data_IF_117593207537
#
_entry.id   IF_117593207537
#
_cell.length_a   1.000
_cell.length_b   1.000
_cell.length_c   1.000
_cell.angle_alpha   90.00
_cell.angle_beta   90.00
_cell.angle_gamma   90.00
#
_symmetry.space_group_name_H-M   'P 1'
#
loop_
_entity.id
_entity.type
_entity.pdbx_description
1 polymer ?
#
# COMPACT_ATOMS: atom_id res chain seq x y z
N UNK A 1 10.53 -31.39 46.93
CA UNK A 1 10.95 -31.33 45.48
C UNK A 1 10.13 -30.49 44.71
N UNK A 2 9.19 -29.27 44.38
CA UNK A 2 8.04 -29.59 43.86
C UNK A 2 7.79 -27.87 43.42
N UNK A 3 8.38 -27.29 43.62
CA UNK A 3 8.11 -25.82 43.60
C UNK A 3 8.83 -24.72 42.57
N UNK A 4 9.86 -25.44 42.06
CA UNK A 4 10.47 -24.49 41.07
C UNK A 4 10.01 -25.34 39.42
N UNK A 5 9.01 -26.04 39.06
CA UNK A 5 8.37 -26.16 37.84
C UNK A 5 7.65 -24.94 37.81
N UNK A 6 7.10 -24.99 38.73
CA UNK A 6 5.96 -23.94 38.59
C UNK A 6 6.18 -22.92 37.78
N UNK A 7 7.73 -22.23 38.62
CA UNK A 7 7.74 -20.82 38.16
C UNK A 7 8.10 -20.43 36.64
N UNK A 8 8.96 -21.47 36.62
CA UNK A 8 9.37 -21.42 34.87
C UNK A 8 8.50 -21.95 33.87
N UNK A 9 7.04 -22.70 34.21
CA UNK A 9 5.91 -22.94 33.08
C UNK A 9 5.17 -21.56 33.46
N UNK A 10 4.90 -20.62 34.70
CA UNK A 10 4.44 -19.53 34.83
C UNK A 10 5.33 -18.08 33.79
N UNK A 11 6.77 -18.15 34.06
CA UNK A 11 7.57 -17.78 33.00
C UNK A 11 7.14 -17.25 31.43
N UNK A 12 7.46 -19.02 31.00
CA UNK A 12 7.03 -19.31 29.71
C UNK A 12 5.52 -18.76 29.01
N UNK A 13 4.34 -19.04 29.79
CA UNK A 13 2.92 -18.48 29.53
C UNK A 13 3.28 -16.80 29.46
N UNK A 14 3.52 -16.07 30.60
CA UNK A 14 3.57 -14.65 30.65
C UNK A 14 4.75 -14.51 29.06
N UNK A 15 5.77 -14.61 28.90
CA UNK A 15 6.28 -14.74 27.74
C UNK A 15 5.48 -14.80 26.16
N UNK A 16 5.18 -15.77 26.27
CA UNK A 16 4.41 -16.58 24.63
C UNK A 16 3.07 -15.51 24.86
N UNK A 17 2.37 -15.01 26.32
CA UNK A 17 1.23 -14.04 26.06
C UNK A 17 1.85 -12.40 25.41
N UNK A 18 3.03 -12.26 26.30
CA UNK A 18 3.33 -10.94 25.68
C UNK A 18 3.83 -10.85 23.98
N UNK A 19 4.59 -11.85 23.36
CA UNK A 19 4.98 -11.84 21.96
C UNK A 19 3.57 -11.81 21.44
N UNK A 20 2.08 -13.12 21.89
CA UNK A 20 1.07 -12.79 21.05
C UNK A 20 0.83 -11.58 20.99
N UNK A 21 0.84 -10.58 22.14
CA UNK A 21 0.48 -9.07 22.33
C UNK A 21 0.68 -8.43 21.29
N UNK A 22 2.59 -8.30 20.99
CA UNK A 22 3.20 -7.72 20.39
C UNK A 22 2.85 -8.18 18.42
N UNK A 23 2.49 -9.31 18.11
CA UNK A 23 2.16 -9.84 16.90
C UNK A 23 0.96 -9.47 16.48
N UNK A 24 -0.06 -8.38 17.58
CA UNK A 24 -1.52 -8.45 16.72
C UNK A 24 -1.34 -6.73 16.51
N UNK A 25 -0.14 -6.21 15.97
CA UNK A 25 -0.12 -4.55 15.46
C UNK A 25 -0.63 -4.97 13.88
N UNK A 26 -1.92 -5.48 13.44
CA UNK A 26 -2.31 -5.55 12.01
C UNK A 26 -2.62 -4.37 11.66
N UNK A 27 -2.18 -3.74 10.24
CA UNK A 27 -1.88 -2.62 10.36
C UNK A 27 -3.07 -2.43 8.67
N UNK A 28 -4.58 -2.66 8.96
CA UNK A 28 -5.71 -2.55 8.55
C UNK A 28 -6.37 -1.12 7.29
N UNK A 29 -5.68 -1.46 5.85
CA UNK A 29 -6.12 -0.48 5.17
C UNK A 29 -7.83 -0.25 4.99
N UNK A 30 -8.78 0.67 5.75
CA UNK A 30 -9.89 0.62 5.28
C UNK A 30 -10.19 2.03 4.91
N UNK A 31 -11.42 2.58 4.59
CA UNK A 31 -12.02 4.17 3.98
C UNK A 31 -13.52 3.93 4.55
N UNK A 32 -14.35 5.02 5.13
CA UNK A 32 -15.49 5.07 5.42
C UNK A 32 -15.68 5.87 4.93
N UNK A 33 -16.64 6.52 3.59
CA UNK A 33 -17.63 7.46 3.37
C UNK A 33 -18.76 7.45 4.59
N UNK A 34 -19.38 8.88 5.05
CA UNK A 34 -20.31 9.17 5.29
C UNK A 34 -21.42 10.40 4.55
N UNK A 35 -22.00 9.89 4.76
CA UNK A 35 -23.61 11.06 4.31
C UNK A 35 -23.85 11.97 5.06
N UNK A 36 -22.87 12.30 6.30
CA UNK A 36 -23.87 13.66 7.33
C UNK A 36 -22.80 14.15 7.91
N UNK A 37 -22.46 15.57 8.15
CA UNK A 37 -21.54 15.95 9.21
C UNK A 37 -20.57 14.98 10.08
N UNK A 38 -19.83 15.43 10.69
CA UNK A 38 -19.20 15.04 11.95
C UNK A 38 -19.50 13.28 12.03
N UNK A 39 -18.69 13.11 10.61
CA UNK A 39 -18.94 11.62 10.74
C UNK A 39 -20.15 10.79 11.57
N UNK A 40 -21.50 11.34 11.11
CA UNK A 40 -22.84 10.54 11.73
C UNK A 40 -23.84 9.93 10.08
N UNK A 41 -24.48 9.41 10.86
CA UNK A 41 -25.45 8.71 9.63
C UNK A 41 -25.40 8.29 8.84
N UNK A 42 -25.36 7.41 7.89
CA UNK A 42 -25.50 6.19 6.58
C UNK A 42 -23.78 6.47 6.63
N UNK A 43 -23.63 5.24 6.03
CA UNK A 43 -21.55 5.15 5.56
C UNK A 43 -21.77 4.08 5.06
N UNK A 44 -20.80 4.34 3.84
CA UNK A 44 -19.97 2.82 3.12
C UNK A 44 -18.88 2.65 3.81
N UNK A 45 -18.39 1.27 3.64
CA UNK A 45 -17.20 0.80 4.52
C UNK A 45 -16.42 0.21 3.25
N UNK A 46 -15.14 0.68 2.82
CA UNK A 46 -14.66 -0.19 2.00
C UNK A 46 -13.34 -0.85 2.83
N UNK A 47 -12.84 -1.89 2.46
CA UNK A 47 -11.77 -3.07 2.60
C UNK A 47 -10.68 -3.39 1.70
N UNK A 48 -11.99 -3.42 0.56
CA UNK A 48 -11.31 -3.80 -0.87
C UNK A 48 -11.18 -2.73 -1.46
N UNK A 49 -10.29 -3.43 -2.58
CA UNK A 49 -9.98 -2.65 -3.83
C UNK A 49 -11.37 -2.62 -4.84
N UNK A 50 -11.66 -1.72 -5.21
CA UNK A 50 -13.01 -1.78 -5.80
C UNK A 50 -12.94 -1.02 -7.19
N UNK A 51 -12.99 -2.10 -8.24
CA UNK A 51 -12.45 -1.47 -9.31
C UNK A 51 -13.52 -0.95 -10.40
N UNK A 52 -14.82 -1.42 -9.87
CA UNK A 52 -15.94 -0.82 -9.91
C UNK A 52 -16.99 0.10 -9.31
N UNK A 53 -17.34 1.36 -8.94
CA UNK A 53 -18.84 1.86 -7.86
C UNK A 53 -19.36 2.62 -8.73
N UNK A 54 -19.76 2.44 -9.55
CA UNK A 54 -21.17 2.17 -10.93
C UNK A 54 -22.61 2.48 -9.76
N UNK A 55 -22.32 0.84 -8.97
CA UNK A 55 -23.49 1.06 -8.29
C UNK A 55 -23.63 2.42 -7.15
N UNK A 56 -22.06 2.45 -6.91
CA UNK A 56 -22.37 3.63 -5.84
C UNK A 56 -22.80 5.01 -6.47
N UNK A 57 -22.80 5.53 -7.24
CA UNK A 57 -22.40 6.47 -8.20
C UNK A 57 -23.60 7.51 -7.38
N UNK A 58 -24.98 7.35 -7.28
CA UNK A 58 -26.17 8.59 -7.40
C UNK A 58 -25.87 8.67 -5.86
N UNK A 59 -25.37 8.59 -4.93
CA UNK A 59 -24.60 8.03 -3.57
C UNK A 59 -23.57 8.98 -3.34
N UNK A 60 -22.71 9.40 -4.23
CA UNK A 60 -21.48 10.34 -4.04
C UNK A 60 -21.26 11.34 -3.97
N UNK A 61 -22.47 12.05 -4.40
CA UNK A 61 -23.13 13.29 -4.17
C UNK A 61 -23.41 13.68 -2.73
N UNK A 62 -24.03 12.87 -1.93
CA UNK A 62 -24.51 13.00 -0.82
C UNK A 62 -23.40 12.76 0.27
N UNK A 63 -22.04 11.89 0.03
CA UNK A 63 -20.88 11.96 1.09
C UNK A 63 -20.37 13.28 1.39
N UNK A 64 -20.38 13.70 2.64
CA UNK A 64 -19.87 14.74 3.10
C UNK A 64 -18.47 14.44 3.89
N UNK A 65 -18.68 13.36 4.42
CA UNK A 65 -17.03 13.13 5.08
C UNK A 65 -16.66 11.97 4.59
N UNK A 66 -14.90 11.73 4.43
CA UNK A 66 -14.36 10.69 4.28
C UNK A 66 -13.67 10.14 5.16
N UNK A 67 -13.25 9.21 5.93
CA UNK A 67 -13.05 8.74 6.79
C UNK A 67 -11.23 7.75 6.40
N UNK A 68 -10.46 7.28 6.87
CA UNK A 68 -9.39 6.03 6.61
C UNK A 68 -8.34 5.76 7.20
N UNK A 69 -7.94 4.70 7.09
CA UNK A 69 -6.40 4.96 7.15
C UNK A 69 -5.89 3.71 6.09
N UNK A 70 -4.54 3.85 5.57
CA UNK A 70 -3.79 3.27 4.94
C UNK A 70 -3.75 4.58 3.75
N UNK A 71 -2.59 4.11 2.18
CA UNK A 71 -2.86 4.80 1.24
C UNK A 71 -3.42 4.18 0.15
N UNK A 72 -4.97 5.37 0.14
CA UNK A 72 -6.52 5.26 -0.97
C UNK A 72 -5.73 6.33 -2.04
N UNK A 73 -6.66 5.71 -2.67
CA UNK A 73 -6.65 6.33 -4.35
C UNK A 73 -8.01 6.32 -4.78
N UNK A 74 -8.71 6.87 -5.54
CA UNK A 74 -9.64 7.33 -5.98
C UNK A 74 -9.40 7.79 -7.39
N UNK A 75 -10.30 7.18 -8.55
CA UNK A 75 -10.21 7.10 -9.95
C UNK A 75 -10.94 7.59 -10.71
N UNK A 76 -11.43 8.30 -11.83
CA UNK A 76 -12.44 8.85 -12.44
C UNK A 76 -13.05 7.96 -13.56
N UNK A 77 -12.58 6.97 -13.96
CA UNK A 77 -12.81 5.90 -14.95
C UNK A 77 -13.06 4.05 -13.58
N UNK A 78 -13.45 3.28 -14.34
CA UNK A 78 -14.01 2.12 -13.68
C UNK A 78 -11.79 1.10 -13.95
N UNK A 79 -11.93 0.43 -13.27
CA UNK A 79 -10.35 -0.61 -13.69
C UNK A 79 -9.73 0.88 -12.88
N UNK A 80 -9.48 1.83 -12.22
CA UNK A 80 -8.79 2.12 -12.04
C UNK A 80 -8.09 3.36 -13.17
N UNK A 81 -8.43 3.96 -13.75
CA UNK A 81 -8.33 4.72 -14.88
C UNK A 81 -9.19 6.06 -14.61
N UNK A 82 -8.60 7.13 -15.74
CA UNK A 82 -9.13 8.54 -16.37
C UNK A 82 -9.27 9.27 -14.56
N UNK A 83 -7.95 9.55 -14.49
CA UNK A 83 -7.39 10.78 -13.55
C UNK A 83 -7.99 10.21 -11.91
N UNK A 84 -6.67 11.04 -10.97
CA UNK A 84 -6.77 10.81 -10.05
C UNK A 84 -8.31 11.50 -9.34
N UNK A 85 -9.13 11.27 -8.42
CA UNK A 85 -9.74 11.89 -8.15
C UNK A 85 -9.60 12.37 -6.90
N UNK A 86 -9.45 11.15 -6.05
CA UNK A 86 -8.73 11.41 -4.61
C UNK A 86 -7.69 10.84 -4.00
N UNK A 87 -6.60 11.30 -3.57
CA UNK A 87 -5.95 10.49 -2.82
C UNK A 87 -5.76 10.80 -1.30
N UNK A 88 -5.31 10.10 -0.27
CA UNK A 88 -5.67 9.50 0.82
C UNK A 88 -4.52 8.97 1.42
N UNK A 89 -3.34 9.51 2.37
CA UNK A 89 -2.92 8.61 3.00
C UNK A 89 -2.75 9.02 4.43
N UNK A 90 -2.51 8.02 5.50
CA UNK A 90 -2.77 7.90 6.68
C UNK A 90 -2.34 6.77 7.54
N UNK A 91 -1.26 7.04 8.19
CA UNK A 91 -0.79 5.76 9.50
C UNK A 91 -1.35 6.13 10.16
N UNK A 92 -3.07 6.13 10.47
CA UNK A 92 -4.10 6.42 11.32
C UNK A 92 -5.36 6.45 10.57
N UNK A 93 -6.00 6.24 11.55
CA UNK A 93 -7.73 6.36 11.55
C UNK A 93 -7.55 8.00 11.28
N UNK A 94 -7.74 8.90 10.37
CA UNK A 94 -8.25 10.55 9.84
C UNK A 94 -9.53 10.79 9.66
N UNK A 95 -9.79 11.67 9.20
CA UNK A 95 -11.06 11.82 8.35
C UNK A 95 -11.14 13.47 8.23
N UNK A 96 -11.55 13.63 6.78
CA UNK A 96 -11.90 14.88 5.85
C UNK A 96 -12.49 14.86 5.31
N UNK A 97 -13.15 16.41 5.32
CA UNK A 97 -14.64 16.79 4.79
C UNK A 97 -13.70 17.22 3.32
N UNK A 98 -14.72 15.80 1.97
CA UNK A 98 -14.36 15.85 0.90
C UNK A 98 -15.58 15.58 0.08
N UNK A 99 -15.61 15.67 -0.97
CA UNK A 99 -16.46 15.13 -1.80
C UNK A 99 -15.76 14.44 -2.95
N UNK A 100 -16.50 12.91 -3.45
CA UNK A 100 -16.38 12.10 -4.21
C UNK A 100 -16.63 11.96 -5.58
N UNK A 101 -17.44 12.72 -5.54
CA UNK A 101 -18.77 12.88 -7.09
C UNK A 101 -18.08 12.34 -8.42
N UNK A 102 -16.91 11.91 -8.57
CA UNK A 102 -16.22 11.71 -9.94
C UNK A 102 -15.88 10.64 -9.91
N UNK A 103 -15.71 9.87 -8.03
CA UNK A 103 -15.23 8.37 -8.61
C UNK A 103 -15.76 7.27 -9.11
N UNK A 104 -15.24 6.54 -9.87
CA UNK A 104 -15.57 5.15 -10.36
C UNK A 104 -14.90 4.26 -10.16
N UNK A 105 -13.66 4.24 -9.57
CA UNK A 105 -12.99 3.00 -8.94
C UNK A 105 -12.07 3.42 -7.85
N UNK A 106 -11.60 2.69 -7.07
CA UNK A 106 -10.69 2.87 -5.87
C UNK A 106 -9.85 1.94 -5.46
N UNK A 107 -8.95 2.03 -4.90
CA UNK A 107 -7.93 1.04 -4.41
C UNK A 107 -7.02 1.59 -3.55
N UNK A 108 -6.67 1.05 -2.43
CA UNK A 108 -5.15 0.97 -1.38
C UNK A 108 -3.92 0.61 -2.29
N UNK A 109 -3.20 1.18 -1.89
CA UNK A 109 -1.81 1.00 -3.03
C UNK A 109 -1.19 -0.56 -2.00
N UNK A 110 -0.76 -1.42 -2.90
CA UNK A 110 0.14 -2.43 -2.13
C UNK A 110 -0.90 -3.13 -1.25
N UNK A 111 -0.60 -4.61 -1.03
CA UNK A 111 -1.55 -5.57 -0.32
C UNK A 111 -1.95 -4.80 1.09
N UNK A 112 -3.35 -5.67 1.31
CA UNK A 112 -4.39 -4.95 2.52
C UNK A 112 -3.48 -5.12 3.27
N UNK A 113 -2.71 -6.28 3.97
CA UNK A 113 -1.48 -6.19 5.22
C UNK A 113 -0.46 -5.64 4.65
N UNK A 114 -0.38 -4.66 5.41
CA UNK A 114 1.15 -3.87 5.11
C UNK A 114 2.27 -4.04 5.74
N UNK A 115 2.46 -4.63 7.16
CA UNK A 115 3.27 -5.33 7.27
C UNK A 115 3.70 -6.41 6.93
N UNK A 116 3.27 -7.02 6.20
CA UNK A 116 4.21 -7.97 5.09
C UNK A 116 5.12 -7.46 3.93
N UNK A 117 6.28 -7.57 3.99
CA UNK A 117 7.12 -7.19 3.30
C UNK A 117 7.19 -7.39 1.68
N UNK A 118 6.61 -6.28 0.92
CA UNK A 118 6.20 -6.68 -0.46
C UNK A 118 6.30 -5.29 -1.23
N UNK A 119 6.23 -5.16 -2.46
CA UNK A 119 6.60 -4.05 -3.91
C UNK A 119 5.84 -4.34 -4.67
N UNK A 120 4.59 -3.71 -5.17
CA UNK A 120 3.41 -3.00 -6.13
C UNK A 120 3.90 -2.16 -7.08
N UNK A 121 3.89 -2.64 -8.49
CA UNK A 121 3.98 -1.83 -9.50
C UNK A 121 2.87 -1.74 -10.11
N UNK A 122 2.94 -0.56 -10.92
CA UNK A 122 1.10 -0.27 -11.95
C UNK A 122 1.67 0.53 -12.94
N UNK A 123 1.03 -0.15 -13.72
CA UNK A 123 0.82 0.76 -15.33
C UNK A 123 -0.16 1.82 -15.56
N UNK A 124 0.32 2.76 -14.83
CA UNK A 124 -0.70 3.83 -14.64
C UNK A 124 -0.17 4.91 -15.66
N UNK A 125 -0.16 6.85 -15.99
CA UNK A 125 0.22 7.36 -16.96
C UNK A 125 1.27 7.94 -15.96
N UNK A 126 1.77 8.79 -17.23
CA UNK A 126 2.83 9.86 -16.75
C UNK A 126 1.63 11.09 -15.44
N UNK A 127 0.16 11.29 -15.92
CA UNK A 127 -0.36 11.79 -15.05
C UNK A 127 -0.97 11.04 -13.94
N UNK A 128 -1.66 10.00 -13.94
CA UNK A 128 -1.85 8.90 -12.59
C UNK A 128 -0.99 7.70 -12.94
N UNK A 129 0.19 7.48 -12.32
CA UNK A 129 0.82 6.77 -11.98
C UNK A 129 0.49 5.54 -11.34
N UNK A 130 -0.23 5.75 -10.34
CA UNK A 130 -0.85 4.77 -9.59
C UNK A 130 -2.00 4.13 -9.91
N UNK A 131 -2.36 4.64 -11.15
CA UNK A 131 -3.39 3.99 -12.08
C UNK A 131 -2.94 2.80 -12.57
N UNK A 132 -3.97 2.40 -13.60
CA UNK A 132 -4.31 0.90 -14.65
C UNK A 132 -4.23 -0.33 -13.32
N UNK A 133 -3.44 -1.43 -14.20
CA UNK A 133 -3.48 -2.49 -13.73
C UNK A 133 -2.20 -2.62 -12.84
N UNK A 134 -1.90 -3.09 -11.43
CA UNK A 134 -1.49 -3.69 -10.26
C UNK A 134 -0.65 -5.06 -10.01
N UNK A 135 0.23 -5.07 -10.12
CA UNK A 135 0.97 -6.36 -9.42
C UNK A 135 1.93 -6.64 -8.35
N UNK A 136 1.63 -7.70 -7.65
CA UNK A 136 1.62 -7.33 -6.26
C UNK A 136 2.93 -8.72 -6.37
N UNK A 137 3.89 -8.03 -5.89
CA UNK A 137 5.43 -9.15 -5.57
C UNK A 137 5.80 -9.30 -3.80
N UNK A 138 5.30 -10.89 -3.09
CA UNK A 138 5.95 -10.84 -1.99
C UNK A 138 7.36 -11.77 -2.13
N UNK A 139 7.36 -12.13 -3.59
CA UNK A 139 8.82 -13.19 -3.17
C UNK A 139 10.36 -12.52 -3.12
N UNK A 140 11.17 -13.32 -3.36
CA UNK A 140 12.73 -12.71 -3.03
C UNK A 140 12.65 -11.96 -4.48
N UNK A 141 12.53 -12.21 -5.29
CA UNK A 141 12.65 -11.38 -6.56
C UNK A 141 11.32 -11.68 -8.01
N UNK A 142 11.13 -10.68 -8.60
CA UNK A 142 9.76 -11.21 -10.09
C UNK A 142 10.62 -10.16 -10.91
N UNK A 143 10.14 -10.69 -12.22
CA UNK A 143 10.67 -9.97 -13.59
C UNK A 143 9.10 -10.37 -14.76
N UNK A 144 9.58 -10.52 -15.25
CA UNK A 144 8.53 -10.03 -16.81
C UNK A 144 6.87 -9.50 -16.75
N UNK A 145 6.93 -8.28 -16.20
CA UNK A 145 5.96 -7.47 -15.83
C UNK A 145 4.51 -7.68 -16.67
N UNK A 146 5.06 -7.31 -18.11
CA UNK A 146 4.07 -7.62 -19.13
C UNK A 146 3.79 -5.40 -19.21
N UNK A 147 4.40 -5.00 -19.02
CA UNK A 147 4.30 -3.61 -18.65
C UNK A 147 5.43 -2.84 -17.76
N UNK A 148 5.97 -1.65 -18.74
CA UNK A 148 7.14 -0.61 -17.73
C UNK A 148 6.15 -0.23 -16.24
N UNK A 149 6.50 -0.28 -15.61
CA UNK A 149 6.03 0.56 -13.91
C UNK A 149 6.44 2.00 -14.18
N UNK A 150 5.32 2.83 -13.81
CA UNK A 150 5.00 4.01 -13.37
C UNK A 150 5.13 4.43 -12.53
N UNK A 151 4.86 3.25 -11.18
CA UNK A 151 4.42 3.82 -9.61
C UNK A 151 4.75 2.61 -9.28
N UNK A 152 5.50 2.47 -8.25
CA UNK A 152 6.16 1.60 -7.19
C UNK A 152 5.38 1.68 -5.56
N UNK A 153 4.78 0.87 -4.74
CA UNK A 153 4.24 0.77 -3.76
C UNK A 153 5.47 -0.04 -3.20
N UNK A 154 6.13 0.49 -1.91
CA UNK A 154 6.69 -0.42 -1.16
C UNK A 154 5.44 -0.64 0.12
N UNK A 155 5.37 -1.90 1.18
CA UNK A 155 5.07 -2.38 1.81
C UNK A 155 5.69 -3.22 3.41
N UNK A 156 5.95 -3.23 4.29
CA UNK A 156 6.12 -4.03 5.41
C UNK A 156 7.72 -3.32 5.92
N UNK A 157 7.90 -2.18 5.50
CA UNK A 157 9.41 -1.53 5.49
C UNK A 157 10.14 -2.08 4.96
N UNK A 158 10.43 -2.82 3.98
CA UNK A 158 10.97 -3.21 2.85
C UNK A 158 12.02 -2.62 1.69
N UNK A 159 12.79 -3.20 1.23
CA UNK A 159 13.89 -2.86 0.20
C UNK A 159 13.81 -3.52 -0.82
N UNK A 160 14.23 -3.44 -2.20
CA UNK A 160 14.70 -3.91 -3.23
C UNK A 160 14.91 -2.83 -3.87
N UNK A 161 15.64 -3.80 -5.72
CA UNK A 161 16.53 -3.18 -6.04
C UNK A 161 15.62 -3.63 -7.46
N UNK A 162 15.37 -2.55 -7.89
CA UNK A 162 15.12 -2.48 -9.50
C UNK A 162 16.19 -2.48 -10.60
N UNK A 163 15.73 -3.40 -11.44
CA UNK A 163 17.12 -3.36 -12.79
C UNK A 163 15.92 -3.04 -14.04
N UNK A 164 16.83 -2.20 -15.03
CA UNK A 164 16.47 -1.96 -16.39
C UNK A 164 16.36 -2.79 -16.73
N UNK A 165 16.16 -4.59 -16.95
CA UNK A 165 16.53 -5.68 -17.86
C UNK A 165 15.75 -6.62 -16.95
N UNK A 166 15.22 -7.55 -17.60
CA UNK A 166 14.55 -8.44 -17.36
C UNK A 166 14.91 -9.76 -16.52
N UNK A 167 16.10 -9.95 -16.54
CA UNK A 167 16.73 -10.90 -16.27
C UNK A 167 18.20 -10.25 -15.02
N UNK A 168 18.14 -9.30 -14.41
CA UNK A 168 18.31 -8.79 -13.06
C UNK A 168 19.70 -8.10 -13.72
N UNK A 169 19.92 -7.88 -14.62
CA UNK A 169 21.15 -6.95 -15.33
C UNK A 169 20.65 -5.54 -15.72
N UNK A 170 22.41 -5.00 -15.81
CA UNK A 170 22.21 -3.45 -16.50
C UNK A 170 21.84 -2.42 -15.05
N UNK A 171 21.45 -1.37 -15.33
CA UNK A 171 21.40 -0.19 -14.43
C UNK A 171 20.51 -0.77 -12.81
N UNK A 172 21.23 -0.41 -11.76
CA UNK A 172 20.16 -0.97 -11.04
C UNK A 172 19.82 0.31 -10.06
N UNK A 173 18.66 0.51 -9.35
CA UNK A 173 18.45 1.40 -8.73
C UNK A 173 17.27 0.36 -7.01
N UNK A 174 17.90 1.08 -5.96
CA UNK A 174 17.36 0.37 -4.75
C UNK A 174 16.82 1.58 -4.01
N UNK A 175 15.43 0.75 -4.01
CA UNK A 175 13.90 1.99 -3.14
C UNK A 175 13.78 1.10 -1.70
N UNK A 176 14.05 2.02 -0.50
CA UNK A 176 14.00 1.46 0.02
C UNK A 176 12.63 2.46 1.23
N UNK A 177 11.95 2.04 2.11
CA UNK A 177 11.31 2.43 2.91
C UNK A 177 11.11 2.24 4.46
N UNK A 178 11.18 3.34 5.60
CA UNK A 178 10.95 3.12 6.96
C UNK A 178 9.61 3.00 7.54
N UNK A 179 8.41 3.05 6.46
CA UNK A 179 7.41 3.43 6.62
C UNK A 179 6.58 2.35 6.67
N UNK A 180 5.36 1.52 7.15
CA UNK A 180 4.57 0.47 6.48
C UNK A 180 4.12 0.37 4.72
N UNK A 181 3.88 1.21 4.83
CA UNK A 181 3.54 1.70 3.15
C UNK A 181 3.92 3.24 2.49
N UNK A 182 4.59 3.13 1.64
CA UNK A 182 5.21 3.95 1.30
C UNK A 182 5.18 3.89 -0.63
N UNK A 183 5.27 5.26 -1.17
CA UNK A 183 5.19 4.99 -3.04
C UNK A 183 5.58 6.01 -3.22
N UNK A 184 6.33 5.76 -4.95
CA UNK A 184 7.24 6.25 -5.95
C UNK A 184 6.45 6.90 -7.07
N UNK A 185 6.68 7.54 -7.49
CA UNK A 185 6.56 7.35 -8.98
C UNK A 185 7.62 7.66 -9.43
N UNK A 186 7.57 6.56 -10.83
CA UNK A 186 8.59 5.93 -11.50
C UNK A 186 9.28 6.80 -12.57
N UNK A 187 8.90 8.17 -13.12
CA UNK A 187 9.18 8.91 -13.81
C UNK A 187 10.66 8.92 -13.82
N UNK A 188 10.92 8.81 -15.23
CA UNK A 188 12.57 9.12 -15.78
C UNK A 188 13.31 7.19 -15.29
N UNK A 189 12.78 6.72 -14.66
CA UNK A 189 13.34 5.23 -13.57
C UNK A 189 12.57 4.17 -14.08
N UNK A 190 13.16 3.23 -15.41
CA UNK A 190 12.47 1.79 -15.92
C UNK A 190 12.95 1.37 -14.98
N UNK A 191 12.29 0.27 -14.67
CA UNK A 191 12.25 -1.23 -14.28
C UNK A 191 11.78 -2.71 -14.80
N UNK A 192 12.40 -3.29 -15.16
CA UNK A 192 11.80 -4.57 -15.98
C UNK A 192 12.09 -5.55 -14.58
N UNK A 193 13.08 -5.54 -13.86
CA UNK A 193 12.58 -6.91 -12.96
C UNK A 193 13.04 -6.18 -11.38
N UNK A 194 12.82 -6.96 -10.29
CA UNK A 194 13.17 -6.50 -8.95
C UNK A 194 13.45 -7.99 -7.72
N UNK A 195 14.73 -7.41 -7.27
CA UNK A 195 14.89 -8.64 -6.44
C UNK A 195 15.14 -7.74 -4.68
N UNK A 196 14.73 -8.56 -3.78
CA UNK A 196 14.35 -8.24 -2.58
C UNK A 196 15.56 -8.03 -1.97
N UNK A 197 15.93 -6.80 -1.47
CA UNK A 197 17.23 -6.29 -0.49
C UNK A 197 17.84 -4.87 -1.58
N UNK A 198 18.90 -4.74 -0.91
CA UNK A 198 19.51 -3.47 -1.57
C UNK A 198 20.97 -4.18 -1.30
N UNK A 199 21.41 -4.71 -2.10
CA UNK A 199 22.88 -5.66 -1.73
C UNK A 199 23.98 -4.60 -2.37
N UNK A 200 24.71 -4.64 -1.66
CA UNK A 200 26.07 -3.46 -2.62
C UNK A 200 26.54 -4.46 -3.32
N UNK A 201 26.70 -5.65 -4.00
CA UNK A 201 27.35 -5.91 -5.21
C UNK A 201 26.63 -5.33 -6.39
N UNK A 202 25.72 -4.83 -6.83
CA UNK A 202 24.66 -4.02 -7.57
C UNK A 202 24.87 -2.42 -7.68
N UNK A 203 25.96 -1.90 -6.80
CA UNK A 203 26.48 -0.96 -7.17
C UNK A 203 25.12 0.12 -6.93
N UNK A 204 24.02 -0.35 -7.14
CA UNK A 204 22.92 0.52 -7.02
C UNK A 204 22.36 1.91 -6.70
N UNK A 205 22.51 2.68 -7.50
CA UNK A 205 21.71 4.31 -7.43
C UNK A 205 20.90 4.02 -5.80
N UNK A 206 20.80 4.38 -4.81
CA UNK A 206 19.88 4.51 -3.65
C UNK A 206 18.92 5.72 -3.51
N UNK A 207 17.72 5.29 -3.74
CA UNK A 207 16.47 5.77 -3.16
C UNK A 207 15.48 5.40 -1.59
N UNK A 208 15.96 6.61 -1.37
CA UNK A 208 14.88 6.57 0.31
C UNK A 208 13.39 7.03 -0.23
N UNK A 209 12.56 6.58 -0.24
CA UNK A 209 11.21 6.75 -1.04
C UNK A 209 10.49 7.44 0.32
N UNK A 210 10.69 7.41 1.58
CA UNK A 210 10.04 8.04 2.64
C UNK A 210 10.71 9.96 2.20
N UNK A 211 11.70 10.01 1.75
CA UNK A 211 12.21 11.16 1.49
C UNK A 211 11.56 12.01 0.14
N UNK A 212 11.26 11.37 -0.95
CA UNK A 212 11.03 11.80 -2.05
C UNK A 212 9.27 12.52 -2.16
N UNK A 213 8.77 12.73 -1.13
CA UNK A 213 7.77 13.20 -0.57
C UNK A 213 7.85 15.19 -0.39
#
# INVERSE_FOLDING_TARGET
MGFETNRVAMWLRLFSFLVCINLTLCFLQEMTFYMEPDYGGNAFRFRTKEPDLTAYWPLWGEVKWLCGNGYWQGFGGTGYTDGSTFAYNSGGMTCTNTSVNSTMSMRFLGPLETTTPSVSIYSGSSYDPAGGTERIFTNLAANSFGFVPTYMALTGRSNWTGFINEDFSGNSTCFSTSELVAGISLEGIEIRSLVQGCNAIYESKYVDVDKVL
#
